data_IF_306495594693
#
_entry.id   IF_306495594693
#
_cell.length_a   1.000
_cell.length_b   1.000
_cell.length_c   1.000
_cell.angle_alpha   90.00
_cell.angle_beta   90.00
_cell.angle_gamma   90.00
#
_symmetry.space_group_name_H-M   'P 1'
#
loop_
_entity.id
_entity.type
_entity.pdbx_description
1 polymer ?
#
# COMPACT_ATOMS: atom_id res chain seq x y z
N UNK A 1 23.21 -3.98 11.00
CA UNK A 1 21.83 -4.53 10.69
C UNK A 1 22.41 -6.21 9.99
N UNK A 2 21.71 -6.87 10.82
CA UNK A 2 22.77 -8.53 11.10
C UNK A 2 21.59 -9.42 10.43
N UNK A 3 20.40 -8.92 9.67
CA UNK A 3 19.16 -9.61 9.32
C UNK A 3 18.65 -9.57 8.11
N UNK A 4 17.62 -9.98 7.51
CA UNK A 4 17.29 -9.57 6.36
C UNK A 4 15.17 -10.53 6.51
N UNK A 5 15.01 -9.29 6.02
CA UNK A 5 13.15 -9.18 6.20
C UNK A 5 12.53 -10.54 5.41
N UNK A 6 12.26 -11.16 5.50
CA UNK A 6 11.21 -12.44 4.50
C UNK A 6 10.07 -11.77 3.45
N UNK A 7 10.50 -12.40 2.51
CA UNK A 7 9.59 -12.61 1.29
C UNK A 7 7.56 -12.73 2.04
N UNK A 8 6.89 -11.79 1.82
CA UNK A 8 5.50 -12.14 2.11
C UNK A 8 4.82 -12.96 2.05
N UNK A 9 4.38 -13.99 2.99
CA UNK A 9 3.75 -15.47 2.54
C UNK A 9 4.90 -16.36 2.81
N UNK A 10 5.95 -15.91 3.05
CA UNK A 10 6.69 -17.20 3.19
C UNK A 10 7.41 -18.12 1.70
N UNK A 11 6.95 -16.71 0.60
CA UNK A 11 6.57 -17.61 -1.11
C UNK A 11 8.35 -17.02 -2.21
N UNK A 12 8.44 -17.92 -2.45
CA UNK A 12 8.83 -17.45 -3.88
C UNK A 12 7.90 -16.41 -4.78
N UNK A 13 6.89 -16.48 -4.88
CA UNK A 13 5.84 -15.72 -5.52
C UNK A 13 6.09 -13.87 -5.33
N UNK A 14 5.87 -13.76 -4.08
CA UNK A 14 6.22 -12.61 -3.57
C UNK A 14 7.85 -12.13 -3.32
N UNK A 15 8.64 -13.14 -3.67
CA UNK A 15 10.18 -12.55 -4.18
C UNK A 15 10.12 -11.79 -6.00
N UNK A 16 9.23 -12.91 -6.32
CA UNK A 16 9.52 -12.68 -7.67
C UNK A 16 8.21 -11.15 -8.25
N UNK A 17 7.39 -11.43 -7.17
CA UNK A 17 6.75 -9.32 -7.31
C UNK A 17 7.87 -8.47 -6.99
N UNK A 18 8.48 -8.77 -5.73
CA UNK A 18 8.98 -7.79 -5.16
C UNK A 18 10.75 -7.27 -6.01
N UNK A 19 10.76 -8.09 -7.07
CA UNK A 19 11.75 -8.24 -8.85
C UNK A 19 11.49 -7.57 -9.33
N UNK A 20 9.45 -7.44 -9.61
CA UNK A 20 9.54 -6.94 -10.73
C UNK A 20 9.06 -5.53 -10.42
N UNK A 21 8.80 -5.43 -9.17
CA UNK A 21 8.85 -4.02 -8.31
C UNK A 21 10.03 -3.04 -9.10
N UNK A 22 11.28 -3.66 -8.24
CA UNK A 22 12.53 -2.83 -8.68
C UNK A 22 12.97 -3.18 -10.13
N UNK A 23 12.49 -4.03 -10.95
CA UNK A 23 13.00 -3.27 -12.25
C UNK A 23 12.23 -2.56 -13.11
N UNK A 24 11.01 -2.38 -12.74
CA UNK A 24 10.22 -1.53 -13.09
C UNK A 24 10.58 0.48 -12.45
N UNK A 25 10.85 0.29 -11.15
CA UNK A 25 11.08 1.42 -10.19
C UNK A 25 12.67 1.93 -10.42
N UNK A 26 13.82 0.84 -10.53
CA UNK A 26 14.76 1.29 -10.62
C UNK A 26 15.61 0.99 -12.02
N UNK A 27 16.61 -0.16 -12.40
CA UNK A 27 17.20 -0.35 -13.79
C UNK A 27 16.35 0.40 -14.91
N UNK A 28 15.15 0.18 -15.05
CA UNK A 28 14.35 0.61 -16.27
C UNK A 28 14.34 2.12 -16.14
N UNK A 29 14.49 2.68 -15.47
CA UNK A 29 14.57 4.28 -15.81
C UNK A 29 15.77 4.88 -15.28
N UNK A 30 16.77 3.74 -14.70
CA UNK A 30 17.96 4.29 -14.44
C UNK A 30 18.28 5.02 -13.04
N UNK A 31 17.50 4.64 -12.05
CA UNK A 31 17.20 4.61 -10.65
C UNK A 31 17.90 3.85 -9.81
N UNK A 32 18.45 4.17 -8.71
CA UNK A 32 18.95 3.09 -7.64
C UNK A 32 18.19 2.13 -7.30
N UNK A 33 18.78 0.76 -7.21
CA UNK A 33 18.46 -0.40 -6.61
C UNK A 33 19.21 -1.42 -6.30
N UNK A 34 18.68 -2.41 -5.14
CA UNK A 34 19.36 -2.90 -4.23
C UNK A 34 21.35 -2.80 -3.72
N UNK A 35 21.31 -1.49 -3.76
CA UNK A 35 22.52 -0.87 -2.96
C UNK A 35 23.48 -0.40 -4.66
N UNK A 36 23.13 -0.57 -5.47
CA UNK A 36 23.58 -0.45 -7.21
C UNK A 36 23.43 1.05 -7.19
N UNK A 37 23.97 1.96 -7.71
CA UNK A 37 23.60 3.24 -7.90
C UNK A 37 23.43 4.56 -6.76
N UNK A 38 23.41 3.61 -5.28
CA UNK A 38 22.29 4.22 -4.75
C UNK A 38 23.20 5.82 -3.83
N UNK A 39 22.81 6.79 -4.41
CA UNK A 39 23.24 8.22 -4.36
C UNK A 39 22.10 8.26 -3.61
N UNK A 40 21.65 9.17 -2.19
CA UNK A 40 20.76 9.24 -1.53
C UNK A 40 19.76 10.13 -2.24
N UNK A 41 19.70 10.92 -3.52
CA UNK A 41 18.67 11.44 -4.18
C UNK A 41 18.23 10.66 -5.78
N UNK A 42 18.73 8.95 -5.85
CA UNK A 42 18.27 8.85 -7.42
C UNK A 42 17.48 7.72 -6.84
N UNK A 43 16.12 7.97 -6.11
CA UNK A 43 15.01 7.05 -6.35
C UNK A 43 14.27 6.95 -6.80
N UNK A 44 13.45 5.94 -7.35
CA UNK A 44 12.74 5.74 -8.46
C UNK A 44 11.66 4.97 -8.42
N UNK A 45 10.21 5.39 -8.88
CA UNK A 45 9.14 5.58 -8.41
C UNK A 45 8.35 4.80 -9.63
N UNK A 46 6.87 4.13 -9.93
CA UNK A 46 6.58 3.87 -11.26
C UNK A 46 4.92 3.96 -10.58
N UNK A 47 4.46 5.10 -11.63
CA UNK A 47 3.12 5.55 -11.45
C UNK A 47 2.29 4.73 -12.83
N UNK A 48 1.56 4.15 -12.50
CA UNK A 48 0.60 3.60 -13.91
C UNK A 48 -0.62 4.17 -13.65
N UNK A 49 -1.42 4.77 -14.90
CA UNK A 49 -2.66 5.34 -14.64
C UNK A 49 -3.20 4.41 -16.23
N UNK A 50 -4.58 4.00 -15.66
CA UNK A 50 -5.42 3.28 -17.24
C UNK A 50 -6.64 4.02 -17.12
N UNK A 51 -6.80 4.46 -18.49
CA UNK A 51 -8.20 5.39 -18.56
C UNK A 51 -9.32 4.09 -18.96
N UNK A 52 -10.03 4.21 -17.74
CA UNK A 52 -11.15 2.75 -18.04
C UNK A 52 -11.95 3.11 -18.93
N UNK A 53 -12.19 4.08 -19.85
CA UNK A 53 -13.27 4.64 -20.94
C UNK A 53 -12.60 4.27 -22.02
N UNK A 54 -11.14 3.60 -22.11
CA UNK A 54 -10.93 2.86 -23.05
C UNK A 54 -11.03 1.55 -23.59
N UNK A 55 -11.38 0.93 -22.54
CA UNK A 55 -11.65 -0.38 -22.24
C UNK A 55 -13.17 -0.62 -21.69
N UNK A 56 -14.21 -0.13 -21.60
CA UNK A 56 -15.45 -0.57 -21.19
C UNK A 56 -16.26 1.06 -20.89
N UNK A 57 -17.40 1.11 -20.64
CA UNK A 57 -18.42 2.22 -20.40
C UNK A 57 -17.89 2.58 -18.36
N UNK A 58 -17.86 3.67 -17.74
CA UNK A 58 -17.18 3.96 -16.77
C UNK A 58 -17.86 3.61 -16.28
N UNK A 59 -19.51 3.72 -16.50
CA UNK A 59 -20.76 3.28 -15.20
C UNK A 59 -21.19 2.04 -15.45
N UNK A 60 -20.89 0.99 -16.20
CA UNK A 60 -20.52 -0.45 -16.39
C UNK A 60 -19.06 -0.81 -15.51
N UNK A 61 -18.19 -0.40 -15.54
CA UNK A 61 -16.82 -1.28 -14.65
C UNK A 61 -17.42 -0.55 -13.36
N UNK A 62 -18.24 0.68 -12.91
CA UNK A 62 -18.42 0.48 -11.66
C UNK A 62 -19.44 -0.46 -11.15
N UNK A 63 -20.22 -0.47 -11.76
CA UNK A 63 -21.37 -1.81 -11.54
C UNK A 63 -20.45 -3.15 -11.56
N UNK A 64 -19.72 -2.86 -11.82
CA UNK A 64 -19.22 -4.69 -12.32
C UNK A 64 -18.11 -4.54 -11.20
N UNK A 65 -17.38 -3.50 -10.38
CA UNK A 65 -16.39 -3.63 -9.40
C UNK A 65 -17.42 -3.75 -7.88
N UNK A 66 -18.49 -3.03 -8.10
CA UNK A 66 -19.17 -2.78 -7.13
C UNK A 66 -20.21 -4.21 -6.76
N UNK A 67 -20.28 -4.65 -7.84
CA UNK A 67 -21.12 -6.18 -7.42
C UNK A 67 -19.72 -7.04 -7.30
N UNK A 68 -18.62 -7.19 -7.40
CA UNK A 68 -17.07 -7.91 -6.85
C UNK A 68 -16.91 -7.70 -5.14
N UNK A 69 -17.02 -6.49 -5.34
CA UNK A 69 -17.13 -5.89 -3.39
C UNK A 69 -17.81 -6.30 -2.50
N UNK A 70 -19.01 -6.35 -3.10
CA UNK A 70 -20.35 -7.01 -2.30
C UNK A 70 -20.16 -8.43 -2.63
N UNK A 71 -19.77 -9.41 -3.35
CA UNK A 71 -19.69 -10.90 -3.56
C UNK A 71 -18.33 -11.13 -2.18
N UNK A 72 -17.32 -10.38 -2.06
CA UNK A 72 -16.44 -10.54 -1.40
C UNK A 72 -16.60 -10.01 -0.13
N UNK A 73 -17.62 -9.13 0.51
CA UNK A 73 -17.63 -9.07 1.50
C UNK A 73 -19.14 -9.70 2.03
N UNK A 74 -19.78 -10.26 1.61
CA UNK A 74 -20.89 -11.17 1.82
C UNK A 74 -20.79 -12.87 2.02
N UNK A 75 -18.81 -13.03 1.97
CA UNK A 75 -18.53 -14.17 1.87
C UNK A 75 -18.59 -14.66 3.72
N UNK A 76 -19.06 -15.85 3.40
CA UNK A 76 -19.19 -16.63 4.93
C UNK A 76 -17.88 -15.80 5.78
N UNK A 77 -17.44 -15.60 6.93
CA UNK A 77 -16.39 -15.36 7.84
C UNK A 77 -15.66 -16.61 8.26
N UNK A 78 -14.75 -16.84 8.45
CA UNK A 78 -13.74 -17.99 9.68
C UNK A 78 -14.29 -18.03 10.88
N UNK A 79 -14.27 -18.81 11.28
CA UNK A 79 -14.41 -18.90 13.07
C UNK A 79 -13.24 -17.80 13.48
N UNK A 80 -14.06 -16.65 14.33
CA UNK A 80 -13.15 -16.15 15.39
C UNK A 80 -12.92 -14.63 14.39
N UNK A 81 -13.42 -14.41 12.94
CA UNK A 81 -13.58 -13.63 12.20
C UNK A 81 -14.36 -12.75 12.42
N UNK A 82 -14.22 -11.67 12.71
CA UNK A 82 -16.02 -10.97 12.66
C UNK A 82 -16.33 -10.21 11.69
N UNK A 83 -15.60 -10.05 10.73
CA UNK A 83 -16.05 -9.19 9.20
C UNK A 83 -15.16 -9.67 8.24
N UNK A 84 -15.45 -9.85 6.73
CA UNK A 84 -14.41 -9.96 6.05
C UNK A 84 -13.90 -8.35 5.76
N UNK A 85 -13.02 -7.88 5.18
CA UNK A 85 -12.68 -6.57 5.08
C UNK A 85 -12.28 -6.28 3.77
N UNK A 86 -12.64 -5.18 2.96
CA UNK A 86 -11.95 -5.03 1.46
C UNK A 86 -10.76 -4.29 1.52
N UNK A 87 -9.98 -4.19 0.85
CA UNK A 87 -8.39 -3.33 0.95
C UNK A 87 -8.89 -2.06 1.18
N UNK A 88 -8.76 -0.96 2.10
CA UNK A 88 -8.53 0.20 2.68
C UNK A 88 -9.77 0.65 3.52
N UNK A 89 -10.11 -0.35 3.83
CA UNK A 89 -11.38 0.03 4.46
C UNK A 89 -11.24 -0.21 6.04
N UNK A 90 -10.20 -0.74 6.58
CA UNK A 90 -9.65 -0.52 7.77
C UNK A 90 -8.97 0.81 8.10
N UNK A 91 -7.87 1.80 6.71
CA UNK A 91 -7.65 2.67 7.00
C UNK A 91 -8.80 4.20 6.96
N UNK A 92 -9.70 3.61 5.64
CA UNK A 92 -10.84 4.89 5.84
C UNK A 92 -11.65 5.06 7.27
N UNK A 93 -11.79 3.74 8.29
CA UNK A 93 -12.17 3.76 9.30
C UNK A 93 -11.70 4.48 10.26
N UNK A 94 -10.10 4.64 10.30
CA UNK A 94 -9.06 5.29 11.08
C UNK A 94 -9.03 6.75 10.72
N UNK A 95 -8.77 6.91 9.58
CA UNK A 95 -9.26 8.33 8.95
C UNK A 95 -10.14 9.04 9.57
N UNK A 96 -11.34 8.39 9.46
CA UNK A 96 -12.71 8.90 9.88
C UNK A 96 -13.04 9.63 11.12
N UNK A 97 -12.05 8.39 12.40
CA UNK A 97 -12.13 8.32 13.35
C UNK A 97 -11.14 9.69 14.11
N UNK A 98 -9.97 9.91 13.22
CA UNK A 98 -8.74 11.05 13.35
C UNK A 98 -9.48 12.41 13.17
N UNK A 99 -9.94 12.00 11.75
CA UNK A 99 -10.70 13.45 11.28
C UNK A 99 -11.44 13.81 12.09
N UNK A 100 -12.66 13.25 12.93
CA UNK A 100 -13.74 13.58 13.76
C UNK A 100 -12.85 14.18 15.28
N UNK A 101 -12.14 13.54 15.64
CA UNK A 101 -11.20 13.84 16.83
C UNK A 101 -11.00 14.80 16.25
N UNK A 102 -9.97 15.45 15.54
CA UNK A 102 -8.84 16.37 14.80
C UNK A 102 -7.11 16.08 15.59
N UNK A 103 -7.35 14.87 15.82
CA UNK A 103 -6.21 14.43 16.71
C UNK A 103 -5.86 13.03 15.70
N UNK A 104 -4.21 13.31 16.38
CA UNK A 104 -3.72 11.73 15.72
C UNK A 104 -2.72 11.17 16.50
N UNK A 105 -2.78 9.67 16.78
CA UNK A 105 -1.95 9.28 18.19
C UNK A 105 -0.67 9.13 17.13
N UNK A 106 0.36 9.70 18.12
CA UNK A 106 1.53 9.34 17.67
C UNK A 106 2.76 8.76 19.01
N UNK A 107 3.71 8.26 18.60
CA UNK A 107 4.43 7.64 19.85
C UNK A 107 5.40 8.81 20.41
N UNK A 108 5.83 8.32 21.88
CA UNK A 108 6.38 9.50 22.53
C UNK A 108 7.23 10.02 22.31
N UNK A 109 8.32 8.76 22.06
CA UNK A 109 9.65 9.26 21.26
C UNK A 109 9.68 10.21 20.01
N UNK A 110 8.40 9.57 19.05
CA UNK A 110 8.42 10.75 17.55
C UNK A 110 8.21 11.99 18.28
N UNK A 111 7.05 12.19 19.50
CA UNK A 111 6.32 13.74 19.89
C UNK A 111 7.71 14.50 20.49
N UNK A 112 8.59 13.94 21.01
CA UNK A 112 9.92 14.42 21.66
C UNK A 112 11.18 14.81 20.28
N UNK A 113 11.13 13.84 19.19
CA UNK A 113 12.33 14.62 18.66
C UNK A 113 11.36 15.38 17.36
N UNK A 114 10.15 15.54 17.38
CA UNK A 114 9.62 16.78 16.54
C UNK A 114 9.85 18.32 17.36
N UNK A 115 9.87 17.97 18.20
CA UNK A 115 9.78 19.01 19.57
C UNK A 115 11.35 19.79 19.29
N UNK A 116 12.32 18.59 19.37
CA UNK A 116 13.42 18.75 19.41
C UNK A 116 13.97 19.71 17.90
N UNK A 117 13.48 19.00 16.95
CA UNK A 117 13.26 19.70 15.53
C UNK A 117 13.12 21.15 15.39
N UNK A 118 12.04 21.22 16.36
CA UNK A 118 11.24 22.92 16.20
C UNK A 118 11.67 23.45 16.81
N UNK A 119 12.34 23.64 17.72
CA UNK A 119 13.04 24.44 18.81
C UNK A 119 14.78 25.35 17.65
#
# INVERSE_FOLDING_TARGET
MDGALKPFGNSYKSAGLSMAVQILTGPLIGAAFVGIGDTANNWGNLIFAIDPELTMDKSELKKNVQALMEKVKTVKPLPGVKEVMLPSERGNRLMKERLAKREIDIEENLYNELVKVAS
#
